data_IF_040999818975
#
_entry.id   IF_040999818975
#
_cell.length_a   1.000
_cell.length_b   1.000
_cell.length_c   1.000
_cell.angle_alpha   90.00
_cell.angle_beta   90.00
_cell.angle_gamma   90.00
#
_symmetry.space_group_name_H-M   'P 1'
#
loop_
_entity.id
_entity.type
_entity.pdbx_description
1 polymer ?
#
# COMPACT_ATOMS: atom_id res chain seq x y z
N UNK A 1 -15.40 18.06 -8.70
CA UNK A 1 -14.21 17.81 -8.89
C UNK A 1 -14.01 16.75 -9.66
N UNK A 2 -13.23 16.80 -10.84
CA UNK A 2 -12.66 16.22 -12.19
C UNK A 2 -11.91 15.17 -11.21
N UNK A 3 -11.59 13.68 -11.36
CA UNK A 3 -10.77 13.03 -10.86
C UNK A 3 -9.74 12.80 -12.36
N UNK A 4 -8.32 13.15 -12.67
CA UNK A 4 -7.58 12.61 -13.23
C UNK A 4 -6.92 11.01 -12.98
N UNK A 5 -7.31 10.09 -14.02
CA UNK A 5 -6.29 9.19 -13.81
C UNK A 5 -5.39 8.60 -15.19
N UNK A 6 -4.53 8.83 -14.73
CA UNK A 6 -3.27 8.46 -16.01
C UNK A 6 -2.62 7.10 -16.03
N UNK A 7 -2.33 6.42 -16.91
CA UNK A 7 -1.39 5.07 -16.51
C UNK A 7 -0.60 6.00 -17.44
N UNK A 8 1.16 5.02 -16.40
CA UNK A 8 2.36 5.75 -16.33
C UNK A 8 3.19 4.26 -16.88
N UNK A 9 3.70 4.65 -18.06
CA UNK A 9 4.48 3.54 -18.57
C UNK A 9 5.94 4.01 -17.83
N UNK A 10 6.52 3.47 -16.86
CA UNK A 10 7.74 3.40 -16.17
C UNK A 10 8.56 2.65 -16.88
N UNK A 11 9.43 2.74 -17.79
CA UNK A 11 10.58 1.95 -18.21
C UNK A 11 11.84 1.47 -16.99
N UNK A 12 12.31 0.69 -16.69
CA UNK A 12 13.38 0.46 -16.11
C UNK A 12 13.23 0.04 -14.44
N UNK A 13 11.60 0.09 -13.71
CA UNK A 13 11.32 -0.13 -12.50
C UNK A 13 11.00 -1.55 -12.61
N UNK A 14 11.01 -2.21 -13.89
CA UNK A 14 9.77 -3.56 -13.51
C UNK A 14 10.63 -4.77 -12.83
N UNK A 15 11.79 -4.47 -12.63
CA UNK A 15 12.17 -5.85 -12.10
C UNK A 15 11.77 -5.92 -10.00
N UNK A 16 12.00 -4.42 -9.88
CA UNK A 16 12.05 -4.15 -8.64
C UNK A 16 9.95 -4.10 -8.09
N UNK A 17 8.96 -3.62 -9.32
CA UNK A 17 7.85 -4.16 -9.55
C UNK A 17 7.19 -5.70 -9.00
N UNK A 18 8.10 -6.41 -9.83
CA UNK A 18 8.04 -8.02 -9.95
C UNK A 18 8.35 -8.36 -8.63
N UNK A 19 9.51 -7.87 -8.32
CA UNK A 19 10.21 -8.36 -6.66
C UNK A 19 9.02 -7.79 -5.50
N UNK A 20 8.59 -6.26 -5.53
CA UNK A 20 7.63 -6.28 -4.35
C UNK A 20 6.36 -6.82 -4.72
N UNK A 21 6.07 -7.42 -6.07
CA UNK A 21 4.24 -8.18 -6.30
C UNK A 21 4.63 -9.57 -5.48
N UNK A 22 5.93 -10.21 -5.88
CA UNK A 22 5.93 -11.54 -5.27
C UNK A 22 6.08 -11.44 -3.98
N UNK A 23 6.92 -10.79 -3.38
CA UNK A 23 6.91 -10.33 -1.76
C UNK A 23 5.55 -10.02 -1.02
N UNK A 24 4.74 -9.25 -1.68
CA UNK A 24 2.88 -8.63 -1.08
C UNK A 24 2.38 -10.17 -1.14
N UNK A 25 2.93 -11.00 -2.32
CA UNK A 25 1.58 -12.53 -2.58
C UNK A 25 2.24 -13.29 -1.85
N UNK A 26 3.51 -13.29 -1.59
CA UNK A 26 3.96 -14.27 -0.21
C UNK A 26 3.22 -14.06 0.96
N UNK A 27 3.66 -12.54 1.48
CA UNK A 27 2.77 -12.28 2.22
C UNK A 27 1.34 -12.76 3.00
N UNK A 28 0.65 -12.79 1.79
CA UNK A 28 -0.77 -12.71 1.75
C UNK A 28 -1.15 -14.17 1.83
N UNK A 29 -0.41 -14.97 0.99
CA UNK A 29 -0.25 -16.53 1.73
C UNK A 29 0.25 -17.26 2.91
N UNK A 30 0.77 -16.45 3.68
CA UNK A 30 0.82 -16.47 5.19
C UNK A 30 -0.49 -16.84 5.98
N UNK A 31 -0.44 -17.83 7.11
CA UNK A 31 -1.35 -18.11 7.96
C UNK A 31 -1.91 -16.88 8.30
N UNK A 32 -3.09 -16.94 8.67
CA UNK A 32 -3.69 -15.40 9.48
C UNK A 32 -3.06 -15.31 11.06
N UNK A 33 -2.51 -16.18 11.40
CA UNK A 33 -1.69 -16.13 12.74
C UNK A 33 -0.37 -15.64 12.23
N UNK A 34 0.31 -15.68 11.55
CA UNK A 34 1.40 -15.87 10.80
C UNK A 34 1.12 -13.86 10.45
N UNK A 35 0.18 -13.60 9.62
CA UNK A 35 -0.03 -12.26 9.39
C UNK A 35 -0.52 -11.33 10.55
N UNK A 36 -1.22 -11.87 11.09
CA UNK A 36 -1.92 -10.90 12.47
C UNK A 36 -0.21 -10.67 13.73
N UNK A 37 0.69 -11.10 13.31
CA UNK A 37 2.17 -10.73 13.94
C UNK A 37 2.09 -9.25 13.78
N UNK A 38 1.42 -8.87 12.59
CA UNK A 38 1.64 -7.80 11.96
C UNK A 38 0.51 -6.78 11.94
N UNK A 39 -0.52 -7.02 12.97
CA UNK A 39 -1.94 -6.83 13.10
C UNK A 39 -1.75 -5.20 13.38
N UNK A 40 -2.98 -4.16 12.88
CA UNK A 40 -3.12 -2.66 13.56
C UNK A 40 -3.32 -3.24 15.02
N UNK A 41 -2.47 -2.08 15.29
CA UNK A 41 -2.92 -1.56 17.13
C UNK A 41 -4.23 -0.43 16.81
N UNK A 42 -4.72 -0.42 18.08
CA UNK A 42 -5.37 0.77 18.63
C UNK A 42 -4.65 2.12 18.28
N UNK A 43 -5.66 3.03 17.85
CA UNK A 43 -5.11 4.36 17.49
C UNK A 43 -3.59 4.54 16.57
N UNK A 44 -3.65 2.84 15.90
CA UNK A 44 -2.35 3.27 14.71
C UNK A 44 -3.10 3.23 13.78
N UNK A 45 -2.46 3.26 12.50
CA UNK A 45 -2.53 3.52 10.70
C UNK A 45 -2.09 2.13 10.47
N UNK A 46 -0.88 1.99 10.96
CA UNK A 46 -0.24 0.76 10.49
C UNK A 46 0.10 -0.93 10.79
N UNK A 47 0.04 -1.33 9.42
CA UNK A 47 -0.47 -3.06 10.13
C UNK A 47 -1.62 -3.48 9.29
N UNK A 48 -1.62 -4.81 9.48
CA UNK A 48 -2.53 -5.70 8.75
C UNK A 48 -3.72 -5.55 9.42
N UNK A 49 -4.94 -5.19 8.87
CA UNK A 49 -6.40 -5.34 8.87
C UNK A 49 -7.31 -4.30 8.08
N UNK A 50 -8.38 -4.29 8.76
CA UNK A 50 -9.22 -2.90 8.08
C UNK A 50 -9.23 -1.43 8.10
N UNK A 51 -9.28 -0.23 6.81
CA UNK A 51 -8.95 0.99 7.32
C UNK A 51 -10.32 1.36 8.26
N UNK A 52 -10.12 2.23 8.99
CA UNK A 52 -11.46 3.27 9.37
C UNK A 52 -12.44 2.40 9.79
N UNK A 53 -12.36 1.50 10.82
CA UNK A 53 -13.70 0.69 11.20
C UNK A 53 -13.75 0.97 12.56
N UNK A 54 -15.09 2.31 12.55
CA UNK A 54 -15.94 3.08 13.52
C UNK A 54 -17.25 2.11 14.16
N UNK A 55 -17.78 1.60 13.83
CA UNK A 55 -19.34 0.93 14.32
C UNK A 55 -19.14 -0.40 13.64
N UNK A 56 -20.26 -1.08 14.20
CA UNK A 56 -20.68 -2.83 13.71
C UNK A 56 -21.42 -2.39 12.73
N UNK A 57 -21.90 -1.14 12.35
CA UNK A 57 -23.33 -1.40 11.24
C UNK A 57 -22.40 -1.04 10.27
N UNK A 58 -21.44 -0.99 10.17
CA UNK A 58 -20.71 -0.43 9.04
C UNK A 58 -20.55 -1.66 7.82
N UNK A 59 -20.85 -0.87 6.84
CA UNK A 59 -19.87 -1.72 5.22
C UNK A 59 -18.87 -2.25 5.55
N UNK A 60 -17.94 -3.08 5.11
CA UNK A 60 -16.45 -3.83 5.58
C UNK A 60 -16.26 -3.76 3.65
N UNK A 61 -15.59 -3.35 3.37
CA UNK A 61 -14.19 -3.68 2.49
C UNK A 61 -14.13 -5.19 1.84
N UNK A 62 -14.20 -5.85 0.88
CA UNK A 62 -14.15 -7.45 0.61
C UNK A 62 -12.62 -7.60 0.16
N UNK A 63 -11.45 -7.33 0.96
CA UNK A 63 -10.30 -7.34 0.71
C UNK A 63 -9.58 -7.38 1.96
N UNK A 64 -8.30 -7.79 2.90
CA UNK A 64 -7.53 -8.01 2.89
C UNK A 64 -6.62 -6.72 3.16
N UNK A 65 -5.70 -5.79 3.94
CA UNK A 65 -5.04 -4.46 3.81
C UNK A 65 -3.71 -4.62 4.94
N UNK A 66 -2.67 -4.64 4.44
CA UNK A 66 -1.42 -4.41 5.13
C UNK A 66 -0.87 -2.49 4.82
N UNK A 67 -1.03 -1.77 5.87
CA UNK A 67 -0.97 -0.28 5.42
C UNK A 67 0.61 -0.22 6.51
N UNK A 68 1.78 0.63 5.78
CA UNK A 68 2.88 0.98 6.12
C UNK A 68 3.07 2.41 5.94
N UNK A 69 4.06 3.08 7.06
CA UNK A 69 4.67 4.31 6.46
C UNK A 69 5.85 4.45 6.17
N UNK A 70 6.00 4.69 5.14
CA UNK A 70 7.54 4.08 5.05
C UNK A 70 8.90 5.09 4.91
N UNK A 71 8.52 6.40 6.18
CA UNK A 71 9.27 6.83 6.86
C UNK A 71 10.51 6.52 6.59
N UNK A 72 11.69 7.69 7.19
CA UNK A 72 13.01 7.46 7.22
C UNK A 72 13.33 6.30 7.90
N UNK A 73 14.55 5.41 8.11
CA UNK A 73 14.57 4.12 8.81
C UNK A 73 14.29 4.14 10.24
N UNK A 74 14.93 5.56 10.70
CA UNK A 74 14.90 5.92 12.21
C UNK A 74 13.48 5.81 12.61
N UNK A 75 12.48 5.95 11.69
CA UNK A 75 11.71 6.79 12.64
C UNK A 75 9.97 5.27 12.19
N UNK A 76 10.73 4.05 11.59
CA UNK A 76 9.68 2.89 11.63
C UNK A 76 9.60 2.36 12.78
N UNK A 77 8.45 2.19 12.51
CA UNK A 77 8.15 0.74 13.70
C UNK A 77 8.22 -0.64 13.17
N UNK A 78 9.77 -1.34 13.07
CA UNK A 78 9.69 -2.47 12.46
C UNK A 78 9.07 -3.86 12.81
N UNK A 79 8.13 -3.52 14.36
CA UNK A 79 6.63 -4.73 14.34
C UNK A 79 6.22 -4.53 12.81
N UNK A 80 5.66 -3.56 12.17
CA UNK A 80 4.52 -4.29 11.22
C UNK A 80 5.50 -4.82 9.74
N UNK A 81 6.42 -4.26 9.59
CA UNK A 81 7.17 -4.78 8.36
C UNK A 81 7.41 -6.56 8.47
N UNK A 82 6.60 -7.32 7.56
CA UNK A 82 6.94 -8.67 7.62
C UNK A 82 7.99 -9.13 6.70
N UNK A 83 9.02 -8.10 5.75
CA UNK A 83 9.97 -9.01 5.09
C UNK A 83 10.67 -7.54 4.63
N UNK A 84 12.03 -7.45 3.82
CA UNK A 84 13.01 -7.03 3.38
C UNK A 84 12.38 -5.49 2.49
N UNK A 85 12.71 -3.96 2.70
CA UNK A 85 12.63 -2.99 2.26
C UNK A 85 12.34 -2.79 0.81
N UNK A 86 11.93 -3.78 -0.12
CA UNK A 86 11.63 -3.53 -1.63
C UNK A 86 10.71 -2.59 -2.07
N UNK A 87 9.81 -1.99 -1.83
CA UNK A 87 9.21 -1.04 -0.77
C UNK A 87 9.80 0.89 -1.69
N UNK A 88 11.24 0.67 -0.69
CA UNK A 88 12.00 1.71 -0.72
C UNK A 88 12.89 1.99 -1.93
N UNK A 89 13.37 0.66 -2.26
CA UNK A 89 13.96 0.79 -3.99
C UNK A 89 12.97 1.17 -4.70
N UNK A 90 11.76 0.65 -4.56
CA UNK A 90 10.96 1.40 -5.59
C UNK A 90 10.83 3.14 -5.73
N UNK A 91 10.97 3.51 -4.72
CA UNK A 91 10.70 4.87 -4.48
C UNK A 91 12.05 5.77 -4.83
N UNK A 92 13.16 4.94 -4.59
CA UNK A 92 14.46 5.49 -5.00
C UNK A 92 14.71 5.02 -6.81
N UNK A 93 13.82 4.37 -7.22
CA UNK A 93 14.05 4.16 -8.70
C UNK A 93 13.21 4.54 -9.46
N UNK A 94 12.17 4.92 -9.19
CA UNK A 94 10.74 5.91 -9.48
C UNK A 94 11.63 7.59 -9.78
N UNK A 95 12.43 8.02 -8.64
CA UNK A 95 13.40 9.20 -8.39
C UNK A 95 14.55 9.10 -9.87
N UNK A 96 14.43 8.30 -10.23
CA UNK A 96 16.08 7.71 -10.55
C UNK A 96 14.80 8.07 -12.20
N UNK A 97 13.93 7.40 -12.31
CA UNK A 97 13.60 7.08 -13.74
C UNK A 97 12.36 8.68 -13.91
N UNK A 98 12.16 9.56 -13.21
CA UNK A 98 11.71 10.59 -13.15
C UNK A 98 12.85 11.63 -13.50
N UNK A 99 14.22 11.48 -13.21
CA UNK A 99 15.30 12.29 -13.44
C UNK A 99 15.41 13.12 -11.93
N UNK A 100 14.64 12.70 -11.09
CA UNK A 100 14.52 13.73 -10.35
C UNK A 100 15.95 13.25 -9.10
N UNK A 101 16.69 14.12 -8.36
CA UNK A 101 17.24 13.63 -7.13
C UNK A 101 16.24 12.87 -6.04
N UNK A 102 16.35 12.07 -5.46
CA UNK A 102 15.80 11.30 -4.66
C UNK A 102 15.66 11.99 -3.48
N UNK A 103 16.52 12.61 -2.92
CA UNK A 103 16.46 13.23 -1.79
C UNK A 103 15.53 14.42 -2.32
N UNK A 104 15.25 15.33 -3.21
CA UNK A 104 14.32 16.46 -3.80
C UNK A 104 13.22 15.34 -4.12
N UNK A 105 13.00 14.27 -4.39
CA UNK A 105 11.71 13.70 -4.36
C UNK A 105 11.41 13.46 -3.14
N UNK A 106 12.11 13.09 -2.34
CA UNK A 106 11.64 12.49 -0.93
C UNK A 106 11.36 13.70 -0.17
N UNK A 107 11.99 14.98 -0.48
CA UNK A 107 11.68 16.25 0.12
C UNK A 107 10.07 16.76 -0.56
N UNK A 108 9.96 16.80 -1.63
CA UNK A 108 8.38 17.32 -1.91
C UNK A 108 7.63 17.08 -0.96
N UNK A 109 7.99 15.82 -0.17
CA UNK A 109 6.98 15.17 0.52
C UNK A 109 7.26 14.91 2.17
N UNK A 110 8.12 15.95 2.38
CA UNK A 110 8.40 15.84 4.20
C UNK A 110 7.87 16.22 4.51
N UNK A 111 6.75 17.28 4.37
CA UNK A 111 5.28 17.93 4.88
C UNK A 111 3.81 16.65 4.33
N UNK A 112 4.19 15.80 3.90
CA UNK A 112 3.58 14.52 3.04
C UNK A 112 3.45 13.45 4.50
N UNK A 113 2.05 12.82 4.38
CA UNK A 113 2.18 11.27 4.49
C UNK A 113 2.48 10.75 3.91
N UNK A 114 3.45 9.95 3.25
CA UNK A 114 3.59 8.83 2.52
C UNK A 114 2.78 7.62 2.97
N UNK A 115 2.24 6.88 2.41
CA UNK A 115 1.89 5.44 2.59
C UNK A 115 1.86 4.41 1.58
N UNK A 116 1.79 3.48 2.19
CA UNK A 116 1.84 1.90 1.11
C UNK A 116 0.88 1.29 1.21
N UNK A 117 -0.39 1.32 0.54
CA UNK A 117 -1.69 0.21 0.91
C UNK A 117 -1.70 -0.84 -0.28
N UNK A 118 -0.94 -1.99 0.50
CA UNK A 118 -0.98 -3.47 -0.11
C UNK A 118 -2.56 -3.89 0.02
N UNK A 119 -3.10 -3.56 -0.55
CA UNK A 119 -4.72 -4.84 -0.89
C UNK A 119 -4.90 -6.60 -1.20
N UNK A 120 -5.81 -7.21 -0.97
CA UNK A 120 -5.91 -8.67 -1.75
C UNK A 120 -7.31 -8.56 -1.35
N UNK A 121 -7.41 -8.95 -2.57
CA UNK A 121 -9.21 -9.19 -3.08
C UNK A 121 -8.91 -10.94 -3.14
N UNK A 122 -9.26 -11.36 -1.97
CA UNK A 122 -10.05 -13.10 -2.30
C UNK A 122 -11.17 -13.01 -3.07
N UNK A 123 -11.06 -14.04 -3.98
CA UNK A 123 -12.52 -14.33 -4.98
C UNK A 123 -13.60 -14.49 -4.46
N UNK A 124 -14.70 -13.79 -4.90
CA UNK A 124 -15.99 -13.59 -3.76
C UNK A 124 -17.00 -14.23 -4.52
N UNK A 125 -18.05 -15.53 -4.15
CA UNK A 125 -18.62 -15.65 -4.79
C UNK A 125 -20.34 -15.10 -4.59
N UNK A 126 -20.41 -13.89 -4.41
CA UNK A 126 -21.12 -12.82 -4.36
C UNK A 126 -20.65 -11.39 -4.50
N UNK A 127 -20.04 -11.53 -5.41
CA UNK A 127 -19.56 -10.23 -5.83
C UNK A 127 -20.45 -8.97 -6.59
N UNK A 128 -21.85 -9.03 -6.57
CA UNK A 128 -22.44 -7.95 -7.21
C UNK A 128 -23.00 -7.85 -5.55
N UNK A 129 -22.55 -7.91 -4.61
CA UNK A 129 -22.82 -7.66 -2.90
C UNK A 129 -22.27 -6.82 -2.08
N UNK A 130 -20.83 -7.49 -2.54
CA UNK A 130 -19.51 -7.08 -2.01
C UNK A 130 -18.71 -5.73 -2.90
N UNK A 131 -18.00 -5.14 -2.46
CA UNK A 131 -17.06 -4.42 -2.65
C UNK A 131 -15.32 -4.66 -2.32
N UNK A 132 -14.78 -4.87 -3.22
CA UNK A 132 -13.29 -4.70 -3.02
C UNK A 132 -12.93 -3.34 -2.05
N UNK A 133 -13.13 -2.31 -3.00
CA UNK A 133 -12.96 -1.08 -1.90
C UNK A 133 -13.49 -0.02 -2.39
N UNK A 134 -14.10 0.42 -1.07
CA UNK A 134 -15.12 1.75 -1.47
C UNK A 134 -14.55 2.91 -1.53
N UNK A 135 -15.31 3.91 -1.73
CA UNK A 135 -14.13 5.64 -2.87
C UNK A 135 -13.95 5.75 -1.05
N UNK A 136 -12.77 5.70 -1.02
CA UNK A 136 -12.22 6.51 0.00
C UNK A 136 -11.81 8.15 -0.69
N UNK A 137 -12.26 9.70 -0.18
CA UNK A 137 -12.02 10.56 -0.67
C UNK A 137 -10.66 11.34 0.15
N UNK A 138 -9.84 11.02 -0.34
CA UNK A 138 -8.81 11.65 -0.11
C UNK A 138 -8.30 12.63 -0.43
N UNK A 139 -8.83 14.42 0.39
CA UNK A 139 -8.00 15.45 -0.76
C UNK A 139 -6.62 15.63 -0.69
N UNK A 140 -6.22 16.35 -1.92
CA UNK A 140 -4.81 16.44 -2.15
C UNK A 140 -3.71 15.36 -2.06
N UNK A 141 -4.26 14.18 -2.33
CA UNK A 141 -3.20 13.14 -2.31
C UNK A 141 -2.73 12.37 -3.76
N UNK A 142 -1.71 12.00 -4.17
CA UNK A 142 -1.19 11.48 -5.47
C UNK A 142 -1.48 10.23 -5.48
N UNK A 143 -1.78 9.17 -6.08
CA UNK A 143 -1.66 7.72 -5.97
C UNK A 143 -1.00 7.04 -6.86
N UNK A 144 -0.03 6.20 -6.71
CA UNK A 144 0.12 5.59 -7.87
C UNK A 144 -0.21 4.17 -7.36
N UNK A 145 -1.06 3.21 -8.15
CA UNK A 145 -1.41 2.07 -8.15
C UNK A 145 -0.59 0.90 -9.64
N UNK A 146 -0.23 -0.18 -8.33
CA UNK A 146 0.02 -1.05 -9.41
C UNK A 146 -0.66 -2.38 -9.24
N UNK A 147 -1.22 -2.73 -10.03
CA UNK A 147 -2.02 -3.91 -9.98
C UNK A 147 -1.36 -5.31 -10.32
N UNK A 148 -1.60 -6.42 -10.22
CA UNK A 148 -1.56 -7.79 -10.74
C UNK A 148 -2.28 -7.55 -12.10
N UNK A 149 -1.13 -8.49 -12.92
CA UNK A 149 -1.57 -8.43 -14.26
C UNK A 149 -2.58 -9.68 -14.58
N UNK A 150 -3.95 -9.86 -14.39
CA UNK A 150 -5.04 -10.85 -14.65
C UNK A 150 -4.52 -11.82 -16.00
#
# INVERSE_FOLDING_TARGET
>A
MTVMVQQLLIHGISEAIEEMKKEIGEFFKLSLEAKMTCAQLPNNIEGYGQAFVVSEDQNLDWGDMLFLLPMLISQRNMRFWPTAPTAFRLLRLMAKNLQIDPDALSSLFEDCIQGIRMNHYPPCEHASKAMGLHRILIKKSHNLIINNAS
#
